data_IF_021636868578
#
_entry.id   IF_021636868578
#
_cell.length_a   1.000
_cell.length_b   1.000
_cell.length_c   1.000
_cell.angle_alpha   90.00
_cell.angle_beta   90.00
_cell.angle_gamma   90.00
#
_symmetry.space_group_name_H-M   'P 1'
#
loop_
_entity.id
_entity.type
_entity.pdbx_description
1 polymer ?
#
# COMPACT_ATOMS: atom_id res chain seq x y z
N UNK A 1 -12.96 20.56 12.42
CA UNK A 1 -13.01 19.38 11.50
C UNK A 1 -11.98 19.07 10.92
N UNK A 2 -10.88 18.23 11.76
CA UNK A 2 -9.93 17.82 11.11
C UNK A 2 -9.31 17.93 9.80
N UNK A 3 -9.08 19.04 9.18
CA UNK A 3 -8.46 18.71 7.52
C UNK A 3 -7.44 17.38 7.81
N UNK A 4 -6.43 17.45 8.90
CA UNK A 4 -5.56 16.40 8.97
C UNK A 4 -5.94 14.71 8.50
N UNK A 5 -7.33 14.57 8.68
CA UNK A 5 -8.00 13.45 8.90
C UNK A 5 -8.44 13.03 7.53
N UNK A 6 -9.13 14.11 6.65
CA UNK A 6 -9.37 14.31 5.28
C UNK A 6 -8.51 13.90 4.30
N UNK A 7 -7.60 14.78 4.74
CA UNK A 7 -6.20 14.83 3.56
C UNK A 7 -5.85 12.89 3.63
N UNK A 8 -5.33 12.40 4.87
CA UNK A 8 -4.73 11.09 5.17
C UNK A 8 -5.83 10.33 4.44
N UNK A 9 -7.18 10.03 4.08
CA UNK A 9 -7.68 8.91 3.71
C UNK A 9 -7.78 9.22 2.14
N UNK A 10 -7.56 10.62 1.44
CA UNK A 10 -7.90 10.79 0.30
C UNK A 10 -6.48 10.73 -0.32
N UNK A 11 -5.55 10.79 0.14
CA UNK A 11 -4.17 10.25 -0.25
C UNK A 11 -4.01 8.48 0.21
N UNK A 12 -4.29 8.25 1.41
CA UNK A 12 -4.23 6.45 1.26
C UNK A 12 -5.24 5.73 0.07
N UNK A 13 -5.91 6.62 -0.71
CA UNK A 13 -7.27 5.90 -1.88
C UNK A 13 -6.22 5.90 -2.47
N UNK A 14 -5.37 7.44 -3.05
CA UNK A 14 -5.16 7.49 -4.39
C UNK A 14 -3.99 6.20 -4.43
N UNK A 15 -2.85 6.19 -3.48
CA UNK A 15 -2.20 5.07 -3.18
C UNK A 15 -2.20 3.55 -3.88
N UNK A 16 -3.91 3.54 -3.17
CA UNK A 16 -4.28 2.35 -2.76
C UNK A 16 -4.33 1.28 -4.35
N UNK A 17 -5.40 2.76 -5.06
CA UNK A 17 -5.60 2.34 -6.63
C UNK A 17 -4.62 2.28 -7.37
N UNK A 18 -3.31 3.30 -7.69
CA UNK A 18 -2.32 3.04 -7.90
C UNK A 18 -1.77 1.25 -7.80
N UNK A 19 -1.73 1.70 -6.69
CA UNK A 19 -1.16 0.07 -5.78
C UNK A 19 -1.98 -1.18 -6.46
N UNK A 20 -3.11 -1.06 -6.88
CA UNK A 20 -4.33 -2.15 -7.06
C UNK A 20 -3.96 -2.14 -8.68
N UNK A 21 -3.97 -1.17 -9.21
CA UNK A 21 -3.89 -1.02 -10.65
C UNK A 21 -2.38 -2.17 -11.29
N UNK A 22 -1.38 -1.74 -10.38
CA UNK A 22 -0.18 -2.47 -10.50
C UNK A 22 -0.39 -4.44 -10.09
N UNK A 23 -1.17 -4.42 -8.89
CA UNK A 23 -0.71 -5.60 -8.47
C UNK A 23 -1.75 -6.43 -9.41
N UNK A 24 -2.82 -5.79 -9.99
CA UNK A 24 -3.63 -6.37 -11.16
C UNK A 24 -2.85 -6.86 -12.25
N UNK A 25 -1.93 -5.72 -13.33
CA UNK A 25 -1.27 -5.71 -14.05
C UNK A 25 -0.38 -6.76 -13.75
N UNK A 26 0.53 -7.04 -12.80
CA UNK A 26 1.21 -8.22 -12.45
C UNK A 26 0.69 -9.54 -12.50
N UNK A 27 -0.69 -9.58 -11.69
CA UNK A 27 -1.64 -10.91 -11.78
C UNK A 27 -1.82 -11.37 -13.35
N UNK A 28 -1.77 -10.45 -14.34
CA UNK A 28 -2.47 -10.51 -15.58
C UNK A 28 -0.86 -11.07 -16.33
N UNK A 29 -0.45 -10.65 -16.61
CA UNK A 29 0.97 -11.06 -16.74
C UNK A 29 1.27 -12.25 -16.54
N UNK A 30 1.42 -12.77 -14.95
CA UNK A 30 1.37 -14.10 -14.38
C UNK A 30 0.31 -15.08 -15.27
N UNK A 31 -0.55 -14.75 -15.69
CA UNK A 31 -1.52 -15.30 -16.35
C UNK A 31 -1.03 -15.42 -18.05
N UNK A 32 0.00 -14.79 -18.79
CA UNK A 32 0.30 -15.11 -20.04
C UNK A 32 0.03 -14.25 -20.84
N UNK A 33 -1.39 -12.66 -20.13
CA UNK A 33 -1.63 -11.86 -21.15
C UNK A 33 -0.92 -11.15 -21.79
N UNK A 34 -0.82 -10.39 -22.96
CA UNK A 34 -0.36 -9.54 -23.51
C UNK A 34 -0.25 -8.13 -22.78
N UNK A 35 0.38 -7.55 -23.11
CA UNK A 35 0.88 -6.24 -22.58
C UNK A 35 -0.24 -4.93 -23.17
N UNK A 36 -0.48 -5.39 -23.94
CA UNK A 36 -1.71 -4.90 -24.90
C UNK A 36 -3.15 -4.43 -24.08
N UNK A 37 -3.56 -5.64 -24.03
CA UNK A 37 -4.94 -6.31 -23.01
C UNK A 37 -4.49 -5.69 -21.80
N UNK A 38 -3.15 -6.05 -21.15
CA UNK A 38 -2.85 -5.13 -19.98
C UNK A 38 -3.44 -4.12 -19.92
N UNK A 39 -2.48 -2.95 -20.30
CA UNK A 39 -2.63 -1.71 -20.96
C UNK A 39 -3.68 -0.93 -21.10
N UNK A 40 -4.75 -1.62 -21.72
CA UNK A 40 -6.42 -1.37 -21.82
C UNK A 40 -7.05 -1.55 -20.74
N UNK A 41 -6.71 -2.74 -19.82
CA UNK A 41 -7.58 -3.08 -18.75
C UNK A 41 -6.94 -2.03 -17.27
N UNK A 42 -5.42 -1.65 -16.97
CA UNK A 42 -5.15 -1.02 -16.52
C UNK A 42 -4.78 0.32 -15.96
N UNK A 43 -4.98 1.05 -17.62
CA UNK A 43 -4.09 2.00 -17.98
C UNK A 43 -3.11 2.21 -17.87
N UNK A 44 -2.24 1.04 -17.59
CA UNK A 44 -0.47 1.04 -17.17
C UNK A 44 0.05 1.22 -18.50
N UNK A 45 1.11 2.23 -19.05
CA UNK A 45 1.94 1.97 -19.92
C UNK A 45 2.46 0.91 -20.07
N UNK A 46 3.20 0.21 -21.21
CA UNK A 46 3.87 -1.37 -20.99
C UNK A 46 5.19 -0.76 -20.19
N UNK A 47 6.58 0.10 -20.31
CA UNK A 47 7.05 0.46 -19.51
C UNK A 47 6.87 0.27 -18.05
N UNK A 48 5.48 0.67 -17.42
CA UNK A 48 5.15 0.75 -16.19
C UNK A 48 4.89 -1.11 -15.75
N UNK A 49 4.56 -1.33 -17.01
CA UNK A 49 3.92 -2.99 -16.21
C UNK A 49 5.09 -3.66 -16.75
N UNK A 50 6.81 -3.73 -17.61
CA UNK A 50 7.51 -4.34 -17.68
C UNK A 50 8.61 -3.66 -16.40
N UNK A 51 8.78 -2.50 -15.86
CA UNK A 51 9.21 -2.23 -14.36
C UNK A 51 8.25 -2.40 -13.62
N UNK A 52 7.67 -3.25 -13.29
CA UNK A 52 7.12 -3.65 -11.67
C UNK A 52 8.10 -3.45 -10.79
N UNK A 53 8.63 -1.87 -10.68
CA UNK A 53 10.04 -1.92 -9.31
C UNK A 53 9.56 -2.53 -8.01
N UNK A 54 11.21 -3.75 -8.07
CA UNK A 54 10.95 -4.20 -6.76
C UNK A 54 10.38 -3.20 -5.49
N UNK A 55 9.64 -2.45 -5.16
CA UNK A 55 9.53 -1.82 -4.18
C UNK A 55 9.14 -2.68 -2.72
N UNK A 56 9.61 -4.00 -2.82
CA UNK A 56 9.54 -4.82 -1.68
C UNK A 56 10.25 -3.78 -0.58
N UNK A 57 10.27 -2.63 -0.34
CA UNK A 57 11.19 -1.76 0.76
C UNK A 57 10.30 -2.03 1.60
N UNK A 58 10.25 -3.36 2.49
CA UNK A 58 9.93 -3.44 3.77
C UNK A 58 10.75 -2.32 4.19
N UNK A 59 9.43 -1.41 4.75
CA UNK A 59 9.70 -0.15 5.72
C UNK A 59 10.48 -0.83 6.93
N UNK A 60 11.60 -0.86 7.50
CA UNK A 60 12.01 -1.46 8.92
C UNK A 60 11.01 -0.06 9.30
N UNK A 61 10.54 -1.02 10.80
CA UNK A 61 10.00 -0.32 11.54
C UNK A 61 10.60 0.16 12.47
N UNK A 62 11.61 1.46 12.29
CA UNK A 62 12.47 1.97 13.14
C UNK A 62 11.54 2.65 14.23
N UNK A 63 10.05 2.58 14.75
CA UNK A 63 9.54 2.44 15.90
C UNK A 63 9.49 1.63 16.85
N UNK A 64 10.28 1.40 17.59
CA UNK A 64 9.55 0.60 19.04
C UNK A 64 8.38 0.52 19.04
N UNK A 65 7.75 -0.16 19.11
CA UNK A 65 6.44 -0.13 19.83
C UNK A 65 6.46 0.16 21.40
N UNK A 66 6.49 1.60 21.60
CA UNK A 66 6.55 1.83 23.07
C UNK A 66 5.43 1.14 24.16
N UNK A 67 5.10 0.18 24.10
CA UNK A 67 3.49 -0.51 24.53
C UNK A 67 3.67 -0.30 26.18
N UNK A 68 4.37 0.67 27.02
CA UNK A 68 4.33 0.82 28.28
C UNK A 68 2.98 1.48 28.66
N UNK A 69 2.01 1.02 28.74
CA UNK A 69 0.54 1.19 29.38
C UNK A 69 0.63 0.90 30.40
N UNK A 70 0.59 2.20 31.56
CA UNK A 70 1.21 1.94 33.12
C UNK A 70 -0.07 0.99 34.03
N UNK A 71 0.44 -0.06 34.10
CA UNK A 71 -0.55 -0.99 35.14
C UNK A 71 -0.39 -0.21 36.05
N UNK A 72 -1.66 0.44 36.38
CA UNK A 72 -2.44 0.84 37.44
C UNK A 72 -2.13 -0.43 38.93
N UNK A 73 -1.38 -0.23 39.70
CA UNK A 73 -1.51 -0.72 40.98
C UNK A 73 -2.61 -0.62 41.69
N UNK A 74 -3.35 -2.03 41.82
CA UNK A 74 -4.07 -2.06 42.72
C UNK A 74 -3.54 -2.29 44.00
N UNK A 75 -4.46 -1.20 45.23
CA UNK A 75 -3.99 -0.88 46.37
C UNK A 75 -4.24 -2.06 47.73
N UNK A 76 -3.62 -2.45 48.15
CA UNK A 76 -4.07 -3.88 49.20
C UNK A 76 -4.32 -2.82 50.19
N UNK A 77 -5.67 -4.27 50.31
CA UNK A 77 -6.59 -3.64 51.73
C UNK A 77 -5.85 -4.00 53.06
#
# INVERSE_FOLDING_TARGET
>A
IDTARREGVEEGRAEGDILRAKKVALKMLAKGMPYEVISEVTDLSVPQIESPANDNKVCETTAEYQSEKPRKKAKAK
#
